data_IF_034306711003
#
_entry.id   IF_034306711003
#
_cell.length_a   1.000
_cell.length_b   1.000
_cell.length_c   1.000
_cell.angle_alpha   90.00
_cell.angle_beta   90.00
_cell.angle_gamma   90.00
#
_symmetry.space_group_name_H-M   'P 1'
#
loop_
_entity.id
_entity.type
_entity.pdbx_description
1 polymer ?
#
# COMPACT_ATOMS: atom_id res chain seq x y z
N UNK A 1 0.66 24.89 -3.60
CA UNK A 1 1.44 23.82 -3.13
C UNK A 1 0.38 22.45 -3.66
N UNK A 2 0.87 22.08 -5.03
CA UNK A 2 -0.01 21.49 -6.25
C UNK A 2 -0.56 20.36 -5.76
N UNK A 3 -2.07 20.01 -5.37
CA UNK A 3 -2.95 18.43 -5.14
C UNK A 3 -2.22 17.60 -6.67
N UNK A 4 -2.07 17.87 -7.57
CA UNK A 4 -1.93 17.06 -8.93
C UNK A 4 -0.47 16.57 -9.28
N UNK A 5 0.34 16.55 -7.81
CA UNK A 5 1.59 15.27 -8.16
C UNK A 5 1.63 13.93 -7.52
N UNK A 6 0.46 14.32 -6.50
CA UNK A 6 0.36 12.34 -5.98
C UNK A 6 -1.14 11.45 -6.80
N UNK A 7 -1.37 12.54 -7.85
CA UNK A 7 -2.56 11.48 -8.86
C UNK A 7 -1.43 10.81 -9.43
N UNK A 8 -0.19 10.72 -9.72
CA UNK A 8 0.99 10.60 -10.78
C UNK A 8 1.49 8.48 -10.39
N UNK A 9 0.79 8.71 -9.13
CA UNK A 9 1.59 7.24 -8.62
C UNK A 9 0.83 5.86 -9.64
N UNK A 10 1.08 5.94 -11.24
CA UNK A 10 1.00 5.04 -11.85
C UNK A 10 2.23 3.75 -11.46
N UNK A 11 1.51 2.03 -12.16
CA UNK A 11 2.48 1.25 -12.16
C UNK A 11 3.98 1.46 -12.98
N UNK A 12 4.95 1.04 -12.52
CA UNK A 12 6.21 1.22 -12.93
C UNK A 12 6.13 0.22 -14.48
N UNK A 13 5.61 -0.86 -14.45
CA UNK A 13 5.83 -1.45 -15.76
C UNK A 13 4.40 -0.95 -16.82
N UNK A 14 3.39 -1.29 -16.47
CA UNK A 14 2.52 -1.15 -16.91
C UNK A 14 1.50 0.40 -17.54
N UNK A 15 2.03 1.68 -16.57
CA UNK A 15 1.57 2.77 -16.04
C UNK A 15 0.44 2.78 -16.20
N UNK A 16 -0.82 1.44 -15.40
CA UNK A 16 -1.51 1.90 -15.13
C UNK A 16 -1.93 1.99 -13.74
N UNK A 17 -3.44 2.40 -12.95
CA UNK A 17 -3.56 2.52 -11.99
C UNK A 17 -3.15 1.76 -10.93
N UNK A 18 -2.97 2.32 -9.94
CA UNK A 18 -2.45 1.20 -8.59
C UNK A 18 -3.58 1.57 -7.40
N UNK A 19 -3.91 0.37 -6.94
CA UNK A 19 -4.96 0.68 -5.69
C UNK A 19 -3.90 0.66 -4.62
N UNK A 20 -4.20 1.89 -3.51
CA UNK A 20 -3.12 1.61 -2.08
C UNK A 20 -4.15 1.09 -1.05
N UNK A 21 -3.67 -0.81 -1.04
CA UNK A 21 -4.32 -1.26 0.36
C UNK A 21 -3.32 -0.82 1.31
N UNK A 22 -3.95 -0.01 2.61
CA UNK A 22 -3.75 0.91 3.53
C UNK A 22 -3.64 -0.17 4.62
N UNK A 23 -4.46 -1.49 4.84
CA UNK A 23 -3.36 -2.16 5.28
C UNK A 23 -2.45 -3.47 5.49
N UNK A 24 -2.13 -3.22 4.20
CA UNK A 24 -0.95 -4.16 3.95
C UNK A 24 0.21 -3.34 3.58
N UNK A 25 -0.22 -2.08 3.83
CA UNK A 25 1.45 -0.95 3.24
C UNK A 25 1.47 -1.29 1.74
N UNK A 26 0.58 -1.75 0.84
CA UNK A 26 0.98 -2.27 -0.33
C UNK A 26 0.35 -1.45 -1.53
N UNK A 27 0.94 -0.89 -2.86
CA UNK A 27 0.29 -0.56 -4.23
C UNK A 27 0.18 -2.22 -4.79
N UNK A 28 -1.50 -2.27 -4.55
CA UNK A 28 -1.65 -3.31 -6.17
C UNK A 28 -2.26 -3.02 -7.29
N UNK A 29 -1.15 -3.76 -8.31
CA UNK A 29 -1.52 -3.30 -9.67
C UNK A 29 -2.43 -4.13 -9.79
N UNK A 30 -3.60 -4.05 -10.66
CA UNK A 30 -4.66 -4.97 -10.68
C UNK A 30 -4.56 -6.00 -12.45
N UNK A 31 -3.56 -5.05 -13.37
CA UNK A 31 -3.35 -5.39 -14.64
C UNK A 31 -2.08 -6.60 -14.62
N UNK A 32 -0.86 -5.77 -13.83
CA UNK A 32 0.24 -6.82 -13.99
C UNK A 32 -0.15 -8.03 -12.78
N UNK A 33 -1.05 -7.84 -11.69
CA UNK A 33 -1.18 -8.65 -10.44
C UNK A 33 0.12 -8.64 -9.28
N UNK A 34 0.64 -7.47 -9.53
CA UNK A 34 2.23 -7.09 -8.85
C UNK A 34 1.41 -6.30 -7.57
N UNK A 35 2.05 -6.36 -6.40
CA UNK A 35 1.72 -5.76 -5.07
C UNK A 35 3.45 -5.23 -4.88
N UNK A 36 3.58 -4.26 -4.54
CA UNK A 36 4.62 -2.91 -4.41
C UNK A 36 4.47 -2.57 -3.07
N UNK A 37 5.34 -2.94 -2.18
CA UNK A 37 5.60 -2.51 -0.58
C UNK A 37 5.66 -1.00 -0.30
N UNK A 38 5.30 -0.69 0.26
CA UNK A 38 5.64 0.99 1.01
C UNK A 38 6.07 0.72 2.53
N UNK A 39 7.41 1.42 2.42
CA UNK A 39 8.18 0.72 3.68
C UNK A 39 8.49 2.46 3.88
N UNK A 40 8.24 3.16 5.30
CA UNK A 40 8.43 3.78 6.03
C UNK A 40 8.05 5.24 5.35
N UNK A 41 6.82 4.93 4.81
CA UNK A 41 5.67 5.76 3.69
C UNK A 41 6.41 5.80 2.15
N UNK A 42 7.13 5.30 1.83
CA UNK A 42 7.95 5.20 0.45
C UNK A 42 7.92 4.05 -0.30
N UNK A 43 7.26 4.18 -1.03
CA UNK A 43 6.59 3.23 -2.17
C UNK A 43 7.79 2.61 -2.95
N UNK A 44 7.82 1.12 -2.77
CA UNK A 44 9.21 0.83 -3.23
C UNK A 44 8.80 0.09 -4.68
N UNK A 45 8.83 1.01 -5.74
CA UNK A 45 8.28 0.40 -7.13
C UNK A 45 9.46 -0.58 -7.82
N UNK A 46 10.07 -1.31 -6.98
CA UNK A 46 11.28 -2.27 -7.32
C UNK A 46 10.58 -3.67 -8.42
N UNK A 47 10.27 -3.58 -9.40
CA UNK A 47 9.96 -4.92 -9.74
C UNK A 47 10.16 -6.18 -9.11
N UNK A 48 11.70 -6.41 -8.99
CA UNK A 48 11.95 -7.44 -7.86
C UNK A 48 11.66 -7.69 -6.40
N UNK A 49 11.08 -6.37 -6.01
CA UNK A 49 10.20 -6.37 -4.63
C UNK A 49 8.97 -6.70 -4.82
N UNK A 50 8.38 -6.69 -5.86
CA UNK A 50 7.19 -6.70 -6.12
C UNK A 50 6.62 -8.25 -6.00
N UNK A 51 5.56 -8.11 -5.13
CA UNK A 51 4.79 -9.71 -4.74
C UNK A 51 3.78 -10.29 -5.74
N UNK A 52 4.10 -11.25 -6.31
CA UNK A 52 2.98 -11.24 -7.51
C UNK A 52 2.26 -12.42 -6.75
N UNK A 53 0.73 -11.78 -6.92
CA UNK A 53 -0.62 -12.03 -6.26
C UNK A 53 -1.44 -13.66 -7.31
N UNK A 54 -0.60 -14.02 -7.82
CA UNK A 54 -1.39 -14.79 -8.57
C UNK A 54 -0.39 -16.13 -8.06
N UNK A 55 0.60 -16.21 -7.37
CA UNK A 55 1.34 -17.31 -6.70
C UNK A 55 0.53 -17.35 -5.28
N UNK A 56 -0.14 -16.86 -5.11
CA UNK A 56 -1.08 -17.00 -3.87
C UNK A 56 -2.54 -17.51 -4.09
N UNK A 57 -2.80 -18.26 -4.75
CA UNK A 57 -4.04 -18.35 -4.94
C UNK A 57 -4.56 -19.64 -3.57
N UNK A 58 -3.55 -20.43 -3.45
CA UNK A 58 -3.14 -21.26 -1.99
C UNK A 58 -2.73 -20.07 -0.80
N UNK A 59 -4.15 -19.62 -0.15
CA UNK A 59 -4.17 -19.76 1.02
C UNK A 59 -4.99 -18.17 1.66
N UNK A 60 -6.15 -18.69 2.55
CA UNK A 60 -7.06 -17.37 2.56
C UNK A 60 -6.40 -17.15 4.27
N UNK A 61 -5.16 -17.47 4.54
CA UNK A 61 -4.58 -17.44 6.06
C UNK A 61 -3.72 -15.93 6.34
N UNK A 62 -4.33 -14.80 5.37
CA UNK A 62 -4.45 -13.68 5.71
C UNK A 62 -5.64 -12.75 6.01
N UNK A 63 -6.66 -13.46 6.47
CA UNK A 63 -7.54 -12.44 7.07
C UNK A 63 -6.67 -12.17 9.02
N UNK A 64 -5.84 -11.46 8.41
CA UNK A 64 -5.86 -10.45 9.90
C UNK A 64 -5.61 -9.25 9.19
N UNK A 65 -6.70 -8.69 10.27
CA UNK A 65 -6.20 -6.88 10.06
C UNK A 65 -5.14 -6.45 10.01
N UNK A 66 -4.58 -5.92 9.54
CA UNK A 66 -3.20 -5.39 10.15
C UNK A 66 -3.68 -3.60 10.81
N UNK A 67 -3.33 -3.19 11.69
CA UNK A 67 -3.76 -2.95 13.14
C UNK A 67 -4.31 -1.19 12.60
N UNK A 68 -5.72 -0.75 12.50
CA UNK A 68 -5.76 1.17 12.94
C UNK A 68 -4.48 1.46 13.03
N UNK A 69 -4.19 2.26 12.79
CA UNK A 69 -3.03 3.41 12.79
C UNK A 69 -3.12 3.43 14.71
N UNK A 70 -2.58 3.95 15.67
CA UNK A 70 -2.79 4.41 17.09
C UNK A 70 -2.65 6.21 16.67
N UNK A 71 -3.65 6.52 16.30
CA UNK A 71 -3.94 8.15 16.53
C UNK A 71 -3.18 8.13 17.90
N UNK A 72 -2.47 9.30 18.05
CA UNK A 72 -1.54 8.90 19.28
C UNK A 72 -2.67 9.44 20.21
N UNK A 73 -2.76 9.21 21.98
CA UNK A 73 -3.07 9.62 22.95
C UNK A 73 -2.44 10.96 23.73
N UNK A 74 -2.74 11.69 23.64
CA UNK A 74 -1.79 13.14 24.64
C UNK A 74 -2.68 14.05 24.39
N UNK A 75 -2.86 14.83 25.37
CA UNK A 75 -2.90 14.83 27.20
C UNK A 75 -4.12 15.89 27.49
N UNK A 76 -4.36 15.56 28.54
CA UNK A 76 -4.87 16.42 29.61
C UNK A 76 -5.50 18.10 29.40
N UNK A 77 -6.16 18.39 29.77
CA UNK A 77 -6.37 19.94 30.53
C UNK A 77 -7.56 21.08 30.44
N UNK A 78 -8.47 20.83 30.84
CA UNK A 78 -8.63 21.20 32.57
C UNK A 78 -9.98 22.30 32.55
N UNK A 79 -10.56 22.19 33.07
CA UNK A 79 -11.50 22.98 33.82
C UNK A 79 -13.26 22.85 34.00
#
# INVERSE_FOLDING_TARGET
MDSRLLDLLVCPVCKGPLNYDRPAQELICPRDRLAFPVRDGIPVMLVEQARDQDLSRDSPANSSPPASPPGEPTQSRGA
#
